data_IF_738064123318
#
_entry.id   IF_738064123318
#
_cell.length_a   1.000
_cell.length_b   1.000
_cell.length_c   1.000
_cell.angle_alpha   90.00
_cell.angle_beta   90.00
_cell.angle_gamma   90.00
#
_symmetry.space_group_name_H-M   'P 1'
#
loop_
_entity.id
_entity.type
_entity.pdbx_description
1 polymer ?
#
# COMPACT_ATOMS: atom_id res chain seq x y z
N UNK A 1 -16.22 46.85 -12.87
CA UNK A 1 -15.55 44.98 -12.78
C UNK A 1 -15.31 45.23 -13.60
N UNK A 2 -14.16 43.97 -14.10
CA UNK A 2 -12.99 43.17 -13.11
C UNK A 2 -12.01 43.02 -14.31
N UNK A 3 -11.40 44.32 -14.54
CA UNK A 3 -10.33 43.83 -15.32
C UNK A 3 -9.29 42.98 -15.23
N UNK A 4 -8.80 42.41 -13.72
CA UNK A 4 -8.06 40.62 -13.44
C UNK A 4 -8.52 39.74 -13.12
N UNK A 5 -10.13 39.99 -13.52
CA UNK A 5 -10.96 38.93 -13.93
C UNK A 5 -10.03 38.23 -15.32
N UNK A 6 -10.43 39.07 -16.15
CA UNK A 6 -10.29 38.87 -17.47
C UNK A 6 -9.15 38.27 -17.93
N UNK A 7 -7.43 38.85 -16.97
CA UNK A 7 -6.57 38.48 -17.07
C UNK A 7 -6.22 36.95 -16.21
N UNK A 8 -7.18 36.57 -15.60
CA UNK A 8 -7.11 35.39 -15.13
C UNK A 8 -7.57 34.06 -15.34
N UNK A 9 -9.09 34.73 -16.40
CA UNK A 9 -9.52 33.56 -17.12
C UNK A 9 -8.56 33.64 -18.62
N UNK A 10 -8.19 34.57 -18.85
CA UNK A 10 -6.89 34.19 -20.20
C UNK A 10 -6.38 33.20 -19.90
N UNK A 11 -5.36 33.39 -18.72
CA UNK A 11 -4.06 32.57 -18.29
C UNK A 11 -4.72 31.08 -17.93
N UNK A 12 -5.28 31.29 -17.51
CA UNK A 12 -5.96 30.10 -16.76
C UNK A 12 -6.73 28.68 -18.72
N UNK A 13 -7.33 29.60 -19.31
CA UNK A 13 -7.50 28.94 -20.72
C UNK A 13 -6.49 28.71 -21.65
N UNK A 14 -5.10 29.63 -21.52
CA UNK A 14 -3.97 29.23 -22.40
C UNK A 14 -3.11 28.20 -21.32
N UNK A 15 -2.99 28.48 -19.85
CA UNK A 15 -2.78 27.00 -19.10
C UNK A 15 -3.53 25.66 -19.62
N UNK A 16 -4.64 25.81 -19.89
CA UNK A 16 -5.76 24.42 -20.42
C UNK A 16 -5.23 24.31 -21.38
N UNK A 17 -5.23 24.94 -22.44
CA UNK A 17 -5.23 24.80 -24.19
C UNK A 17 -3.16 23.89 -23.51
N UNK A 18 -2.54 24.39 -23.55
CA UNK A 18 -1.12 23.76 -23.09
C UNK A 18 -1.01 22.65 -22.62
N UNK A 19 -2.00 22.25 -21.85
CA UNK A 19 -1.75 21.24 -21.00
C UNK A 19 -2.48 19.96 -21.76
N UNK A 20 -3.64 20.54 -22.93
CA UNK A 20 -3.91 20.35 -23.89
C UNK A 20 -3.28 19.23 -24.89
N UNK A 21 -2.72 20.17 -25.58
CA UNK A 21 -1.85 20.19 -26.34
C UNK A 21 -0.81 19.24 -26.34
N UNK A 22 0.03 19.30 -24.34
CA UNK A 22 0.64 18.40 -24.53
C UNK A 22 0.40 17.12 -23.64
N UNK A 23 -0.88 16.90 -23.59
CA UNK A 23 -1.36 15.29 -22.90
C UNK A 23 -1.76 14.88 -24.50
N UNK A 24 -2.42 15.31 -25.58
CA UNK A 24 -2.38 14.57 -27.19
C UNK A 24 -0.95 14.57 -28.01
N UNK A 25 -0.04 15.51 -27.48
CA UNK A 25 1.24 14.77 -27.93
C UNK A 25 1.98 13.48 -27.23
N UNK A 26 1.65 13.91 -25.75
CA UNK A 26 2.15 12.73 -24.79
C UNK A 26 1.23 10.86 -25.56
N UNK A 27 0.09 11.05 -25.68
CA UNK A 27 -0.77 10.20 -25.47
C UNK A 27 -0.95 9.57 -27.03
N UNK A 28 -0.15 10.34 -28.36
CA UNK A 28 0.05 9.94 -29.52
C UNK A 28 1.31 8.95 -29.71
N UNK A 29 1.73 9.23 -28.66
CA UNK A 29 3.15 7.69 -28.53
C UNK A 29 2.59 6.57 -27.39
N UNK A 30 1.48 6.83 -27.42
CA UNK A 30 0.97 5.38 -26.62
C UNK A 30 -0.46 5.38 -26.65
N UNK A 31 -0.76 4.51 -27.96
CA UNK A 31 -2.18 4.25 -28.10
C UNK A 31 -2.95 3.55 -27.23
N UNK A 32 -2.32 2.77 -26.65
CA UNK A 32 -3.47 1.80 -25.96
C UNK A 32 -3.80 2.48 -24.49
N UNK A 33 -2.81 3.43 -24.11
CA UNK A 33 -3.02 4.13 -22.85
C UNK A 33 -3.90 5.17 -23.37
N UNK A 34 -4.07 5.62 -24.41
CA UNK A 34 -5.52 6.39 -25.35
C UNK A 34 -6.51 5.98 -25.14
N UNK A 35 -6.54 4.73 -26.03
CA UNK A 35 -7.76 4.06 -26.08
C UNK A 35 -8.52 3.80 -24.24
N UNK A 36 -7.77 3.59 -23.81
CA UNK A 36 -8.14 3.12 -21.78
C UNK A 36 -8.46 4.23 -21.15
N UNK A 37 -7.44 5.46 -21.12
CA UNK A 37 -8.05 7.07 -21.00
C UNK A 37 -9.30 6.93 -21.45
N UNK A 38 -9.73 7.33 -22.69
CA UNK A 38 -11.16 7.41 -23.40
C UNK A 38 -12.07 6.95 -22.94
N UNK A 39 -11.76 5.32 -22.80
CA UNK A 39 -13.05 4.83 -22.15
C UNK A 39 -13.11 4.87 -20.78
N UNK A 40 -12.07 5.42 -19.78
CA UNK A 40 -12.36 5.57 -18.62
C UNK A 40 -13.07 6.52 -18.62
N UNK A 41 -12.71 7.59 -19.03
CA UNK A 41 -13.52 9.31 -19.44
C UNK A 41 -14.87 8.87 -19.57
N UNK A 42 -15.21 8.16 -21.01
CA UNK A 42 -16.54 8.05 -20.85
C UNK A 42 -17.41 7.20 -20.22
N UNK A 43 -16.94 5.87 -19.42
CA UNK A 43 -17.64 5.64 -18.76
C UNK A 43 -17.81 5.99 -16.89
N UNK A 44 -16.40 6.85 -17.00
CA UNK A 44 -16.78 6.91 -15.62
C UNK A 44 -17.82 9.08 -15.96
N UNK A 45 -17.42 9.83 -16.93
CA UNK A 45 -18.71 10.44 -17.34
C UNK A 45 -20.20 9.76 -16.95
N UNK A 46 -20.14 8.88 -18.07
CA UNK A 46 -21.84 8.20 -18.02
C UNK A 46 -21.81 7.98 -16.30
N UNK A 47 -21.10 7.32 -16.02
CA UNK A 47 -21.39 6.98 -14.13
C UNK A 47 -21.81 8.31 -13.55
N UNK A 48 -21.45 9.15 -14.01
CA UNK A 48 -21.96 10.65 -12.97
C UNK A 48 -23.20 11.05 -13.28
N UNK A 49 -23.24 11.06 -14.96
CA UNK A 49 -24.95 11.35 -15.54
C UNK A 49 -25.85 10.83 -15.08
N UNK A 50 -25.79 9.23 -15.31
CA UNK A 50 -26.58 7.83 -14.77
C UNK A 50 -26.60 7.35 -13.62
N UNK A 51 -26.01 8.07 -12.53
CA UNK A 51 -25.73 7.56 -11.31
C UNK A 51 -26.96 5.93 -10.71
N UNK A 52 -28.17 6.41 -10.93
CA UNK A 52 -29.19 6.04 -9.72
C UNK A 52 -28.73 4.77 -11.14
N UNK A 53 -28.96 4.56 -12.45
CA UNK A 53 -28.77 3.21 -13.38
C UNK A 53 -27.85 2.38 -13.73
N UNK A 54 -27.35 2.80 -13.42
CA UNK A 54 -25.99 1.88 -13.31
C UNK A 54 -25.17 1.22 -12.03
N UNK A 55 -25.77 0.94 -11.22
CA UNK A 55 -25.19 0.01 -10.37
C UNK A 55 -24.54 -1.23 -10.16
N UNK A 56 -25.15 -1.43 -11.82
CA UNK A 56 -24.11 -3.06 -12.54
C UNK A 56 -22.99 -3.17 -12.74
N UNK A 57 -22.31 -1.50 -12.70
CA UNK A 57 -20.60 -1.77 -13.46
C UNK A 57 -19.93 -2.38 -12.35
N UNK A 58 -20.32 -1.95 -11.17
CA UNK A 58 -18.94 -2.63 -10.10
C UNK A 58 -19.45 -4.69 -9.80
N UNK A 59 -18.00 -4.96 -9.75
CA UNK A 59 -18.09 -6.71 -9.38
C UNK A 59 -18.92 -7.04 -8.13
N UNK A 60 -19.19 -7.56 -8.10
CA UNK A 60 -20.19 -7.97 -6.90
C UNK A 60 -19.99 -9.57 -7.24
N UNK A 61 -20.18 -10.44 -5.87
CA UNK A 61 -19.94 -11.91 -5.98
C UNK A 61 -21.47 -12.31 -5.85
N UNK A 62 -22.39 -11.31 -5.63
CA UNK A 62 -23.79 -11.98 -5.79
C UNK A 62 -24.96 -11.91 -6.88
N UNK A 63 -24.60 -10.97 -7.63
CA UNK A 63 -24.92 -10.35 -9.31
C UNK A 63 -23.65 -10.03 -10.01
N UNK A 64 -22.42 -11.17 -10.00
CA UNK A 64 -21.72 -11.39 -10.76
C UNK A 64 -21.86 -11.69 -12.46
N UNK A 65 -22.57 -11.09 -13.40
CA UNK A 65 -22.30 -10.58 -14.84
C UNK A 65 -20.84 -11.13 -15.27
N UNK A 66 -20.79 -12.16 -16.54
CA UNK A 66 -19.22 -12.00 -16.79
C UNK A 66 -18.33 -10.99 -17.05
N UNK A 67 -19.26 -9.95 -17.86
CA UNK A 67 -18.90 -8.53 -18.08
C UNK A 67 -18.98 -7.54 -16.93
N UNK A 68 -19.06 -8.01 -16.02
CA UNK A 68 -18.77 -7.20 -14.82
C UNK A 68 -16.90 -6.76 -14.38
N UNK A 69 -16.68 -7.94 -14.81
CA UNK A 69 -15.09 -8.28 -14.56
C UNK A 69 -14.31 -7.25 -15.39
N UNK A 70 -15.22 -6.97 -16.21
CA UNK A 70 -14.37 -5.51 -17.15
C UNK A 70 -14.98 -4.43 -17.31
N UNK A 71 -16.04 -4.26 -16.90
CA UNK A 71 -16.88 -3.07 -16.86
C UNK A 71 -16.67 -2.55 -15.44
N UNK A 72 -15.96 -2.99 -14.47
CA UNK A 72 -16.03 -2.56 -13.30
C UNK A 72 -14.51 -1.35 -13.00
N UNK A 73 -13.58 -1.51 -14.11
CA UNK A 73 -12.86 -0.69 -14.59
C UNK A 73 -12.82 0.85 -14.65
N UNK A 74 -14.49 1.05 -15.48
CA UNK A 74 -14.77 2.37 -15.04
C UNK A 74 -15.73 2.73 -14.04
N UNK A 75 -15.94 1.70 -13.03
CA UNK A 75 -16.88 1.84 -12.14
C UNK A 75 -15.94 2.99 -10.76
N UNK A 76 -16.97 3.87 -10.63
CA UNK A 76 -16.56 5.10 -9.36
C UNK A 76 -17.38 5.04 -8.08
N UNK A 77 -17.12 4.83 -7.44
CA UNK A 77 -18.08 4.83 -5.94
C UNK A 77 -18.38 6.20 -5.75
N UNK A 78 -19.72 6.31 -5.76
CA UNK A 78 -20.24 8.00 -5.62
C UNK A 78 -20.12 9.10 -5.12
N UNK A 79 -19.43 9.34 -4.43
CA UNK A 79 -18.51 10.40 -3.79
C UNK A 79 -17.36 10.95 -4.09
N UNK A 80 -16.46 10.22 -4.30
CA UNK A 80 -14.84 10.52 -4.77
C UNK A 80 -15.04 10.97 -6.65
N UNK A 81 -15.54 12.44 -7.23
CA UNK A 81 -14.95 12.72 -8.53
C UNK A 81 -13.48 12.64 -8.36
N UNK A 82 -12.72 12.88 -7.38
CA UNK A 82 -11.33 12.53 -7.19
C UNK A 82 -11.02 11.25 -7.39
N UNK A 83 -10.79 9.92 -7.36
CA UNK A 83 -10.66 8.94 -7.47
C UNK A 83 -10.74 8.51 -8.80
N UNK A 84 -11.45 9.22 -9.17
CA UNK A 84 -11.79 8.70 -10.79
C UNK A 84 -10.86 9.83 -11.46
N UNK A 85 -10.48 11.39 -11.10
CA UNK A 85 -9.59 12.05 -11.85
C UNK A 85 -8.55 11.47 -11.66
N UNK A 86 -7.75 11.41 -10.56
CA UNK A 86 -6.92 10.70 -9.92
C UNK A 86 -6.36 9.35 -10.78
N UNK A 87 -7.01 8.60 -11.24
CA UNK A 87 -7.50 7.09 -11.67
C UNK A 87 -6.88 7.81 -13.44
N UNK A 88 -7.64 8.41 -13.69
CA UNK A 88 -7.58 9.08 -15.52
C UNK A 88 -6.21 9.74 -15.23
N UNK A 89 -5.85 10.56 -14.22
CA UNK A 89 -4.73 11.44 -14.43
C UNK A 89 -3.29 10.76 -14.36
N UNK A 90 -3.35 9.35 -13.34
CA UNK A 90 -2.39 8.77 -13.10
C UNK A 90 -2.12 7.65 -14.36
N UNK A 91 -3.57 6.66 -15.18
CA UNK A 91 -3.41 6.55 -16.39
C UNK A 91 -2.43 7.26 -17.66
N UNK A 92 -2.69 8.67 -17.56
CA UNK A 92 -2.13 9.18 -18.65
C UNK A 92 -0.54 9.08 -18.28
N UNK A 93 -0.43 9.86 -17.29
CA UNK A 93 1.23 9.88 -16.63
C UNK A 93 1.80 8.37 -16.77
N UNK A 94 1.27 7.77 -15.54
CA UNK A 94 2.39 6.47 -15.74
C UNK A 94 2.01 5.12 -16.22
N UNK A 95 0.87 5.15 -17.23
CA UNK A 95 0.38 4.04 -18.17
C UNK A 95 0.69 4.59 -19.52
N UNK A 96 0.94 5.54 -19.47
CA UNK A 96 2.20 6.35 -20.67
C UNK A 96 3.30 6.04 -20.86
N UNK A 97 3.78 6.44 -19.76
CA UNK A 97 5.17 6.21 -19.55
C UNK A 97 5.56 5.02 -19.47
N UNK A 98 5.35 4.16 -19.25
CA UNK A 98 5.51 2.00 -19.06
C UNK A 98 5.07 1.55 -20.35
N UNK A 99 3.86 2.36 -21.43
CA UNK A 99 3.57 2.26 -22.54
C UNK A 99 4.85 2.12 -23.33
N UNK A 100 5.04 3.39 -23.52
CA UNK A 100 6.83 3.70 -24.23
C UNK A 100 8.01 3.34 -23.68
N UNK A 101 8.03 2.56 -22.06
CA UNK A 101 9.10 1.82 -21.91
C UNK A 101 9.05 0.47 -22.50
N UNK A 102 7.68 -0.68 -22.29
CA UNK A 102 7.64 -1.84 -22.36
C UNK A 102 7.08 -2.62 -23.78
N UNK A 103 6.52 -1.46 -24.63
CA UNK A 103 5.70 -1.61 -25.73
C UNK A 103 4.48 -1.88 -25.11
N UNK A 104 3.65 -1.04 -26.68
CA UNK A 104 1.95 -1.47 -26.18
C UNK A 104 1.44 -3.37 -26.29
N UNK A 105 2.09 -4.06 -26.60
CA UNK A 105 2.02 -5.49 -26.45
C UNK A 105 1.82 -6.05 -25.50
N UNK A 106 3.15 -5.67 -24.46
CA UNK A 106 3.67 -6.20 -23.12
C UNK A 106 2.74 -5.00 -21.91
N UNK A 107 2.67 -4.18 -22.15
CA UNK A 107 1.35 -2.95 -21.89
C UNK A 107 -0.68 -3.77 -21.81
N UNK A 108 -0.87 -4.35 -23.05
CA UNK A 108 -1.83 -4.59 -23.31
C UNK A 108 -2.25 -5.93 -22.25
N UNK A 109 -0.93 -6.89 -22.50
CA UNK A 109 -1.35 -8.23 -21.82
C UNK A 109 -0.87 -7.99 -20.53
N UNK A 110 -0.61 -6.73 -20.07
CA UNK A 110 -0.28 -6.48 -18.45
C UNK A 110 -1.73 -5.92 -17.77
N UNK A 111 -2.44 -5.23 -18.50
CA UNK A 111 -3.16 -4.57 -18.47
C UNK A 111 -4.98 -5.49 -18.27
N UNK A 112 -5.30 -6.40 -19.57
CA UNK A 112 -5.71 -7.48 -19.10
C UNK A 112 -5.64 -8.38 -18.34
N UNK A 113 -4.35 -8.60 -18.12
CA UNK A 113 -4.34 -10.17 -16.94
C UNK A 113 -4.81 -9.17 -15.61
N UNK A 114 -4.02 -8.11 -15.39
CA UNK A 114 -4.53 -7.50 -14.24
C UNK A 114 -5.89 -7.53 -13.89
N UNK A 115 -6.45 -6.85 -14.67
CA UNK A 115 -8.10 -7.03 -14.37
C UNK A 115 -8.97 -7.97 -14.64
N UNK A 116 -8.73 -9.25 -15.04
CA UNK A 116 -9.12 -10.45 -15.58
C UNK A 116 -9.16 -11.61 -14.60
N UNK A 117 -7.75 -11.62 -14.11
CA UNK A 117 -6.94 -12.85 -13.10
C UNK A 117 -7.23 -12.15 -11.76
N UNK A 118 -6.69 -10.28 -11.29
CA UNK A 118 -7.31 -9.67 -9.91
C UNK A 118 -8.30 -9.97 -9.64
N UNK A 119 -9.51 -9.94 -10.01
CA UNK A 119 -10.83 -10.43 -10.24
C UNK A 119 -11.21 -11.81 -9.75
N UNK A 120 -10.97 -12.69 -11.03
CA UNK A 120 -11.27 -13.95 -11.15
C UNK A 120 -10.59 -14.66 -9.65
N UNK A 121 -9.31 -14.41 -9.29
CA UNK A 121 -8.44 -14.98 -8.43
C UNK A 121 -9.05 -14.67 -7.07
N UNK A 122 -9.04 -13.38 -6.57
CA UNK A 122 -9.89 -12.78 -5.57
C UNK A 122 -11.60 -13.91 -5.72
N UNK A 123 -12.42 -13.98 -6.27
CA UNK A 123 -13.42 -14.51 -5.87
C UNK A 123 -13.13 -16.26 -5.85
N UNK A 124 -12.33 -16.70 -6.46
CA UNK A 124 -11.60 -17.98 -6.89
C UNK A 124 -10.99 -18.68 -5.33
N UNK A 125 -10.63 -17.53 -4.20
CA UNK A 125 -9.57 -17.86 -3.23
C UNK A 125 -10.61 -17.40 -2.30
N UNK A 126 -12.13 -16.60 -2.05
CA UNK A 126 -12.68 -16.67 -1.35
C UNK A 126 -13.51 -17.24 -0.50
N UNK A 127 -13.83 -18.94 -0.94
CA UNK A 127 -14.07 -19.65 -0.38
C UNK A 127 -13.09 -20.44 0.98
N UNK A 128 -11.53 -20.49 0.49
CA UNK A 128 -10.33 -20.87 1.15
C UNK A 128 -10.60 -19.75 2.49
N UNK A 129 -10.88 -18.76 1.94
CA UNK A 129 -10.43 -17.24 3.31
C UNK A 129 -11.41 -17.43 3.88
N UNK A 130 -13.09 -17.48 3.41
CA UNK A 130 -13.90 -17.89 4.53
C UNK A 130 -13.51 -19.01 5.29
N UNK A 131 -12.82 -19.72 5.03
CA UNK A 131 -12.49 -20.88 6.03
C UNK A 131 -11.41 -20.88 6.77
N UNK A 132 -10.17 -20.06 6.35
CA UNK A 132 -9.11 -19.73 7.18
C UNK A 132 -9.03 -18.43 8.64
N UNK A 133 -9.71 -17.55 7.84
CA UNK A 133 -9.85 -16.33 8.26
C UNK A 133 -11.43 -15.46 8.24
N UNK A 134 -12.50 -16.37 8.93
CA UNK A 134 -13.65 -15.87 8.75
C UNK A 134 -13.85 -14.39 8.26
N UNK A 135 -14.33 -13.72 8.87
CA UNK A 135 -14.49 -12.41 9.31
C UNK A 135 -13.62 -11.63 7.78
N UNK A 136 -12.45 -11.97 7.57
CA UNK A 136 -11.40 -11.37 6.64
C UNK A 136 -12.43 -11.89 5.31
N UNK A 137 -12.61 -13.09 5.59
CA UNK A 137 -13.24 -13.42 4.34
C UNK A 137 -14.90 -13.69 3.92
N UNK A 138 -15.39 -12.61 4.72
CA UNK A 138 -16.80 -12.14 4.61
C UNK A 138 -16.86 -10.71 4.36
N UNK A 139 -15.94 -9.88 5.17
CA UNK A 139 -15.61 -8.27 4.91
C UNK A 139 -15.27 -8.65 2.67
N UNK A 140 -14.26 -9.06 2.49
CA UNK A 140 -13.42 -9.44 1.06
C UNK A 140 -14.99 -9.87 0.12
N UNK A 141 -15.86 -11.08 1.12
CA UNK A 141 -17.29 -11.19 0.28
C UNK A 141 -18.74 -10.46 0.29
N UNK A 142 -18.29 -9.12 0.82
CA UNK A 142 -19.11 -8.47 0.99
C UNK A 142 -19.02 -7.04 0.30
N UNK A 143 -17.88 -6.68 0.00
CA UNK A 143 -16.93 -5.44 -0.24
C UNK A 143 -16.83 -5.98 -2.11
N UNK A 144 -17.62 -4.93 -2.97
CA UNK A 144 -17.46 -4.42 -4.00
C UNK A 144 -15.95 -4.34 -4.93
N UNK A 145 -15.72 -4.67 -6.50
CA UNK A 145 -14.15 -4.45 -7.18
C UNK A 145 -14.90 -3.11 -7.90
N UNK A 146 -13.86 -2.30 -8.15
CA UNK A 146 -14.27 -0.88 -9.02
C UNK A 146 -13.14 -0.48 -9.23
N UNK A 147 -12.94 0.51 -10.08
CA UNK A 147 -12.03 1.25 -10.76
C UNK A 147 -10.73 1.11 -11.31
N UNK A 148 -9.46 1.78 -11.71
CA UNK A 148 -8.49 1.48 -12.56
C UNK A 148 -7.45 1.27 -11.66
N UNK A 149 -7.49 0.95 -10.54
CA UNK A 149 -6.62 0.27 -9.81
C UNK A 149 -5.78 -0.68 -9.74
N UNK A 150 -6.65 -2.23 -10.42
CA UNK A 150 -6.02 -3.14 -10.81
C UNK A 150 -4.80 -3.19 -12.06
N UNK A 151 -5.83 -2.58 -12.82
CA UNK A 151 -5.06 -2.03 -14.20
C UNK A 151 -3.56 -1.46 -13.62
N UNK A 152 -3.47 -0.60 -13.00
CA UNK A 152 -2.38 0.48 -12.98
C UNK A 152 -1.26 -0.13 -11.76
N UNK A 153 -1.81 -1.16 -10.98
CA UNK A 153 -0.94 -2.24 -10.33
C UNK A 153 -0.31 -2.81 -10.96
N UNK A 154 -1.16 -3.31 -11.95
CA UNK A 154 -0.17 -5.13 -13.17
C UNK A 154 0.64 -4.29 -14.05
N UNK A 155 0.04 -2.68 -14.15
CA UNK A 155 1.42 -2.33 -15.09
C UNK A 155 2.54 -1.90 -14.21
N UNK A 156 2.64 -1.66 -12.70
CA UNK A 156 3.35 -1.29 -12.01
C UNK A 156 4.30 -2.82 -12.06
N UNK A 157 3.20 -4.04 -11.75
CA UNK A 157 3.90 -5.38 -11.54
C UNK A 157 4.81 -5.57 -12.98
N UNK A 158 4.09 -4.97 -14.12
CA UNK A 158 4.98 -5.04 -15.42
C UNK A 158 6.28 -4.40 -15.93
N UNK A 159 6.26 -3.14 -15.19
CA UNK A 159 6.98 -2.09 -15.24
C UNK A 159 8.69 -2.56 -14.59
N UNK A 160 8.02 -3.46 -13.03
CA UNK A 160 9.43 -3.67 -12.77
C UNK A 160 10.07 -5.25 -13.21
N UNK A 161 9.44 -6.09 -14.26
CA UNK A 161 10.18 -6.78 -14.94
C UNK A 161 11.43 -6.53 -15.74
N UNK A 162 10.91 -5.07 -15.92
CA UNK A 162 12.22 -4.35 -17.09
C UNK A 162 13.17 -4.09 -16.37
N UNK A 163 13.38 -4.05 -15.00
CA UNK A 163 14.49 -3.36 -13.97
C UNK A 163 15.03 -4.61 -14.03
N UNK A 164 16.75 -3.90 -14.27
CA UNK A 164 17.72 -4.65 -13.77
C UNK A 164 18.35 -5.58 -12.77
N UNK A 165 18.73 -6.91 -12.71
CA UNK A 165 18.26 -7.95 -11.70
C UNK A 165 18.14 -7.04 -10.27
N UNK A 166 19.17 -6.82 -9.99
CA UNK A 166 19.49 -5.54 -8.24
C UNK A 166 18.51 -4.98 -8.07
N UNK A 167 18.00 -4.10 -9.35
CA UNK A 167 16.89 -3.61 -8.76
C UNK A 167 15.40 -3.78 -8.84
N UNK A 168 15.00 -4.87 -10.04
CA UNK A 168 14.27 -6.06 -9.70
C UNK A 168 13.41 -6.61 -8.98
N UNK A 169 14.41 -7.63 -8.16
CA UNK A 169 14.19 -8.12 -6.64
C UNK A 169 13.56 -6.77 -5.75
N UNK A 170 14.31 -5.94 -5.14
CA UNK A 170 14.20 -4.97 -4.25
C UNK A 170 12.46 -4.36 -4.59
N UNK A 171 12.33 -4.43 -5.66
CA UNK A 171 10.98 -3.29 -6.61
C UNK A 171 9.75 -4.58 -6.56
N UNK A 172 10.06 -5.92 -6.77
CA UNK A 172 9.50 -6.63 -6.77
C UNK A 172 8.63 -6.87 -4.57
N UNK A 173 10.01 -7.08 -3.87
CA UNK A 173 9.82 -7.16 -2.38
C UNK A 173 9.28 -6.35 -1.80
N UNK A 174 9.45 -4.73 -2.49
CA UNK A 174 9.01 -3.80 -1.67
C UNK A 174 7.38 -3.53 -2.08
N UNK A 175 7.06 -3.91 -3.65
CA UNK A 175 5.36 -3.79 -3.68
C UNK A 175 4.44 -4.58 -3.28
N UNK A 176 5.27 -6.02 -3.59
CA UNK A 176 4.84 -7.59 -2.73
C UNK A 176 3.91 -7.22 -1.68
N UNK A 177 5.46 -6.75 -0.72
CA UNK A 177 5.41 -6.47 0.84
C UNK A 177 4.14 -5.69 0.92
N UNK A 178 3.97 -4.52 0.68
CA UNK A 178 3.48 -3.14 0.61
C UNK A 178 1.83 -3.51 0.78
N UNK A 179 1.57 -4.35 -0.93
CA UNK A 179 0.20 -4.61 -1.29
C UNK A 179 -0.23 -5.83 -0.28
N UNK A 180 0.28 -6.31 0.10
CA UNK A 180 0.37 -7.81 0.76
C UNK A 180 -0.06 -7.06 2.25
N UNK A 181 0.66 -6.58 3.19
CA UNK A 181 0.17 -5.68 4.21
C UNK A 181 -1.26 -4.98 4.10
N UNK A 182 -0.97 -3.86 3.05
CA UNK A 182 -1.87 -3.00 2.51
C UNK A 182 -3.22 -3.84 2.82
N UNK A 183 -3.27 -5.30 1.94
CA UNK A 183 -4.63 -5.74 2.06
C UNK A 183 -5.20 -6.64 3.17
N UNK A 184 -4.31 -6.94 4.23
CA UNK A 184 -4.14 -7.44 5.31
C UNK A 184 -4.68 -6.39 6.66
N UNK A 185 -4.47 -5.41 6.10
CA UNK A 185 -4.88 -3.88 7.06
C UNK A 185 -6.48 -3.37 6.74
N UNK A 186 -6.44 -2.90 5.44
CA UNK A 186 -7.82 -2.55 5.17
C UNK A 186 -9.13 -3.64 5.22
N UNK A 187 -8.61 -4.76 4.81
CA UNK A 187 -9.18 -5.71 4.85
C UNK A 187 -10.38 -5.65 3.50
N UNK A 188 -10.76 -4.75 3.25
CA UNK A 188 -11.33 -4.57 1.30
C UNK A 188 -10.90 -5.33 0.48
N UNK A 189 -11.77 -6.00 -0.39
CA UNK A 189 -12.02 -7.06 -1.58
C UNK A 189 -10.55 -6.02 -2.56
N UNK A 190 -10.54 -5.07 -2.89
CA UNK A 190 -10.25 -4.43 -3.99
C UNK A 190 -8.76 -3.94 -3.52
N UNK A 191 -8.10 -4.35 -2.12
CA UNK A 191 -6.73 -4.35 -1.95
C UNK A 191 -6.49 -5.51 -2.17
N UNK A 192 -6.99 -6.35 -1.63
CA UNK A 192 -6.88 -8.07 -2.02
C UNK A 192 -6.70 -8.51 -3.74
N UNK A 193 -7.54 -7.67 -4.60
CA UNK A 193 -7.61 -8.00 -5.70
C UNK A 193 -6.35 -7.20 -6.66
N UNK A 194 -5.47 -6.30 -6.10
CA UNK A 194 -4.48 -5.84 -5.96
C UNK A 194 -3.36 -6.52 -6.65
N UNK A 195 -3.12 -7.26 -4.98
CA UNK A 195 -2.38 -8.21 -5.22
C UNK A 195 -1.80 -9.45 -6.49
N UNK A 196 -3.14 -9.76 -6.39
CA UNK A 196 -3.33 -10.64 -7.58
C UNK A 196 -3.46 -10.35 -9.09
N UNK A 197 -3.97 -8.68 -9.42
CA UNK A 197 -3.83 -8.01 -10.41
C UNK A 197 -1.78 -7.70 -10.61
N UNK A 198 -1.07 -7.58 -9.67
CA UNK A 198 0.53 -7.13 -9.40
C UNK A 198 0.93 -8.61 -9.67
N UNK A 199 0.53 -9.42 -9.51
CA UNK A 199 1.36 -10.64 -9.43
C UNK A 199 0.93 -11.17 -11.30
N UNK A 200 -0.21 -10.83 -11.71
CA UNK A 200 -0.57 -10.84 -12.82
C UNK A 200 0.19 -10.51 -13.78
N UNK A 201 0.40 -9.09 -13.42
CA UNK A 201 0.40 -8.50 -14.72
C UNK A 201 2.23 -8.49 -14.32
N UNK A 202 2.98 -8.99 -13.60
CA UNK A 202 4.41 -9.60 -13.34
C UNK A 202 4.70 -10.58 -14.29
N UNK A 203 3.41 -11.89 -14.50
CA UNK A 203 3.53 -13.20 -15.19
C UNK A 203 3.15 -12.67 -16.45
N UNK A 204 2.35 -11.60 -16.98
CA UNK A 204 1.91 -11.41 -18.40
C UNK A 204 3.14 -10.53 -19.16
N UNK A 205 3.57 -9.51 -18.48
CA UNK A 205 4.89 -9.00 -18.64
C UNK A 205 6.26 -10.15 -19.24
N UNK A 206 6.38 -10.76 -18.08
CA UNK A 206 7.25 -12.13 -18.45
C UNK A 206 6.90 -12.66 -19.44
N UNK A 207 5.94 -13.33 -19.72
CA UNK A 207 5.35 -14.09 -20.85
C UNK A 207 5.35 -12.97 -22.33
N UNK A 208 4.90 -12.19 -22.36
CA UNK A 208 5.27 -11.07 -23.54
C UNK A 208 6.73 -10.88 -23.87
N UNK A 209 7.85 -10.99 -22.91
CA UNK A 209 9.09 -11.11 -23.20
C UNK A 209 9.81 -9.99 -22.30
N UNK A 210 9.14 -9.29 -21.67
CA UNK A 210 9.58 -8.48 -20.98
C UNK A 210 11.04 -8.84 -19.95
N UNK A 211 12.18 -8.47 -20.28
CA UNK A 211 13.10 -8.55 -19.46
C UNK A 211 14.23 -7.63 -19.14
N UNK A 212 14.86 -7.16 -17.77
CA UNK A 212 15.31 -6.54 -17.56
C UNK A 212 16.85 -7.11 -17.62
N UNK A 213 18.22 -6.24 -17.18
CA UNK A 213 19.22 -6.73 -18.10
C UNK A 213 19.71 -7.48 -16.74
N UNK A 214 20.50 -8.81 -17.13
CA UNK A 214 21.00 -9.32 -15.85
C UNK A 214 22.29 -8.37 -15.69
N UNK A 215 22.72 -8.72 -14.31
CA UNK A 215 23.68 -8.23 -13.90
C UNK A 215 24.67 -8.93 -12.78
N UNK A 216 25.94 -9.02 -13.26
CA UNK A 216 26.97 -9.20 -11.80
C UNK A 216 26.20 -10.31 -10.80
N UNK A 217 26.85 -11.27 -10.11
CA UNK A 217 26.67 -11.59 -8.46
C UNK A 217 27.04 -10.19 -7.84
N UNK A 218 25.68 -10.38 -6.81
CA UNK A 218 25.98 -8.91 -5.99
C UNK A 218 26.28 -9.76 -4.32
N UNK A 219 27.37 -9.11 -3.84
CA UNK A 219 27.54 -10.16 -2.40
C UNK A 219 26.75 -9.93 -1.45
N UNK A 220 26.32 -11.07 -1.41
CA UNK A 220 25.45 -11.33 -0.12
C UNK A 220 25.28 -10.72 1.22
N UNK A 221 26.15 -10.25 1.58
CA UNK A 221 26.42 -9.07 2.59
C UNK A 221 25.89 -7.94 2.22
N UNK A 222 25.56 -7.49 1.16
CA UNK A 222 25.36 -6.38 0.30
C UNK A 222 23.38 -6.24 0.42
N UNK A 223 23.13 -7.58 -0.37
CA UNK A 223 21.87 -8.35 0.00
C UNK A 223 20.89 -8.25 0.84
N UNK A 224 21.53 -8.88 1.62
CA UNK A 224 21.29 -9.05 3.26
C UNK A 224 20.83 -7.73 4.02
N UNK A 225 21.89 -6.52 3.94
CA UNK A 225 21.36 -5.49 4.39
C UNK A 225 20.67 -4.51 3.93
N UNK A 226 20.05 -4.87 2.20
CA UNK A 226 18.81 -4.09 1.52
C UNK A 226 17.32 -5.03 1.88
N UNK A 227 17.62 -6.09 2.09
CA UNK A 227 16.58 -7.02 2.79
C UNK A 227 15.82 -6.68 3.53
N UNK A 228 16.90 -6.46 5.02
CA UNK A 228 16.32 -6.06 5.95
C UNK A 228 15.93 -4.88 5.86
N UNK A 229 16.84 -3.90 5.38
CA UNK A 229 16.20 -2.32 4.77
C UNK A 229 14.80 -2.14 4.68
N UNK A 230 14.15 -3.09 3.68
CA UNK A 230 13.10 -3.18 2.74
C UNK A 230 12.34 -3.66 3.26
N UNK A 231 12.36 -4.77 3.99
CA UNK A 231 11.19 -5.40 5.30
C UNK A 231 11.46 -4.48 6.42
N UNK A 232 11.75 -3.84 6.68
CA UNK A 232 11.72 -2.40 8.00
C UNK A 232 10.79 -1.53 7.37
N UNK A 233 10.90 -0.78 6.12
CA UNK A 233 9.95 0.27 5.04
C UNK A 233 9.07 -0.74 4.71
N UNK A 234 8.98 -2.02 4.63
CA UNK A 234 7.28 -2.63 4.37
C UNK A 234 6.38 -2.28 6.26
N UNK A 235 6.82 -2.69 7.00
CA UNK A 235 6.73 -2.54 8.31
C UNK A 235 6.15 -1.21 8.34
N UNK A 236 7.05 -0.12 8.47
CA UNK A 236 6.72 0.55 8.70
C UNK A 236 5.45 1.59 7.70
N UNK A 237 5.73 1.34 6.49
CA UNK A 237 4.50 1.75 5.59
C UNK A 237 3.09 0.73 6.11
N UNK A 238 2.97 -0.29 6.52
CA UNK A 238 2.08 -1.56 7.22
C UNK A 238 1.29 -0.41 8.45
N UNK A 239 2.55 0.01 9.56
CA UNK A 239 2.16 1.24 10.81
C UNK A 239 1.67 2.17 10.65
N UNK A 240 1.95 2.50 9.12
CA UNK A 240 1.38 4.35 8.88
C UNK A 240 0.06 4.00 8.31
N UNK A 241 -0.69 3.07 7.18
CA UNK A 241 -1.54 2.40 6.98
C UNK A 241 -2.58 2.52 8.29
N UNK A 242 -2.29 1.46 9.42
CA UNK A 242 -3.19 1.41 10.39
C UNK A 242 -3.13 2.76 10.96
N UNK A 243 -2.50 4.26 11.01
CA UNK A 243 -2.58 5.23 11.77
C UNK A 243 -3.79 5.94 10.54
N UNK A 244 -3.52 5.55 9.76
CA UNK A 244 -4.24 6.89 8.71
C UNK A 244 -5.56 6.10 8.01
N UNK A 245 -5.74 4.67 8.15
CA UNK A 245 -7.11 3.99 7.60
C UNK A 245 -7.97 4.71 8.82
N UNK A 246 -9.78 5.08 8.16
CA UNK A 246 -11.13 5.57 8.72
C UNK A 246 -11.20 4.08 9.25
N UNK A 247 -10.81 3.12 8.16
CA UNK A 247 -11.99 1.49 8.62
C UNK A 247 -10.70 0.59 8.25
N UNK A 248 -10.33 0.56 9.08
CA UNK A 248 -9.01 -0.81 8.68
C UNK A 248 -10.14 -2.01 9.23
N UNK A 249 -10.10 -2.98 8.66
CA UNK A 249 -11.25 -3.92 8.25
C UNK A 249 -10.40 -5.66 8.22
N UNK A 250 -9.11 -5.42 7.71
CA UNK A 250 -8.14 -6.84 7.74
C UNK A 250 -7.62 -7.38 9.28
N UNK A 251 -7.15 -8.56 9.04
CA UNK A 251 -6.66 -9.28 10.31
C UNK A 251 -5.40 -8.56 10.70
N UNK A 252 -4.53 -7.68 9.95
CA UNK A 252 -3.65 -7.04 11.03
C UNK A 252 -3.91 -5.32 10.74
N UNK A 253 -5.37 -5.06 10.95
CA UNK A 253 -5.77 -3.79 11.61
C UNK A 253 -5.49 -3.24 12.89
N UNK A 254 -5.32 -4.52 13.37
CA UNK A 254 -5.41 -4.44 14.65
C UNK A 254 -3.79 -4.02 15.36
N UNK A 255 -2.87 -4.15 14.42
CA UNK A 255 -1.54 -3.51 14.50
C UNK A 255 -1.18 -2.23 15.10
N UNK A 256 -2.23 -1.16 14.79
CA UNK A 256 -2.66 0.27 15.86
C UNK A 256 -2.07 -0.02 17.03
N UNK A 257 -2.41 -1.31 17.49
CA UNK A 257 -2.71 -0.62 19.09
C UNK A 257 -1.26 -1.30 19.72
N UNK A 258 -0.05 -1.95 18.43
CA UNK A 258 1.25 -2.12 19.05
C UNK A 258 2.13 -0.95 18.53
N UNK A 259 1.68 0.25 18.03
CA UNK A 259 2.71 1.30 18.07
C UNK A 259 2.24 2.20 18.96
N UNK A 260 1.80 2.01 19.75
CA UNK A 260 1.80 2.62 21.49
C UNK A 260 0.58 1.90 22.52
N UNK A 261 0.82 2.62 23.70
CA UNK A 261 -0.09 1.92 24.68
C UNK A 261 -1.88 2.17 24.60
N UNK A 262 -2.59 1.30 24.49
CA UNK A 262 -4.10 1.85 24.09
C UNK A 262 -4.32 3.14 24.97
N UNK A 263 -4.48 3.62 25.63
CA UNK A 263 -4.58 4.86 26.07
C UNK A 263 -3.28 6.54 25.45
N UNK A 264 -2.62 6.28 24.17
CA UNK A 264 -2.52 7.41 23.34
C UNK A 264 -3.52 7.14 22.40
N UNK A 265 -4.41 6.36 21.96
CA UNK A 265 -5.52 6.07 20.70
C UNK A 265 -6.58 6.34 21.40
N UNK A 266 -6.89 6.03 22.91
CA UNK A 266 -8.28 6.84 23.27
C UNK A 266 -8.52 8.01 23.76
N UNK A 267 -9.25 8.69 22.86
CA UNK A 267 -10.22 9.99 23.19
C UNK A 267 -9.71 11.13 23.10
N UNK A 268 -8.07 11.32 22.23
CA UNK A 268 -7.89 12.36 21.34
C UNK A 268 -7.56 12.74 19.81
N UNK A 269 -8.51 12.99 19.29
CA UNK A 269 -8.39 13.99 17.64
C UNK A 269 -7.36 14.60 17.35
N UNK A 270 -6.49 14.94 18.33
CA UNK A 270 -5.37 16.35 18.11
C UNK A 270 -4.63 15.52 16.80
N UNK A 271 -3.83 16.69 16.41
CA UNK A 271 -2.50 16.56 15.89
C UNK A 271 -1.42 15.94 16.24
N UNK A 272 -1.56 16.49 17.20
CA UNK A 272 -0.33 16.01 18.54
C UNK A 272 -0.24 13.90 18.51
N UNK A 273 -1.45 14.00 18.89
CA UNK A 273 -1.57 12.18 19.39
C UNK A 273 -1.52 11.68 18.06
N UNK A 274 -1.59 12.07 17.00
CA UNK A 274 -1.25 11.49 15.86
C UNK A 274 0.23 12.03 15.05
N UNK A 275 0.82 13.29 15.59
CA UNK A 275 2.23 12.85 15.74
C UNK A 275 3.21 12.19 16.64
N UNK A 276 2.17 11.78 17.61
CA UNK A 276 3.05 10.50 18.88
C UNK A 276 2.74 9.56 18.08
N UNK A 277 1.82 8.84 17.94
CA UNK A 277 1.55 7.96 16.81
C UNK A 277 2.51 7.64 15.88
N UNK A 278 3.30 8.42 14.95
CA UNK A 278 4.09 8.57 14.11
C UNK A 278 5.63 8.61 14.98
N UNK A 279 5.70 8.55 15.83
CA UNK A 279 6.89 8.39 16.18
C UNK A 279 7.83 6.73 16.11
N UNK A 280 7.20 5.84 16.52
CA UNK A 280 7.88 4.67 15.87
C UNK A 280 8.07 4.47 14.40
N UNK A 281 7.36 5.04 13.83
CA UNK A 281 7.16 4.65 12.19
C UNK A 281 8.51 6.00 11.41
N UNK A 282 8.25 6.87 12.19
CA UNK A 282 9.52 7.65 12.16
C UNK A 282 10.88 7.33 12.45
N UNK A 283 10.43 6.98 13.38
CA UNK A 283 12.46 6.33 13.73
C UNK A 283 12.80 4.91 13.23
N UNK A 284 11.64 4.16 13.04
CA UNK A 284 11.78 2.99 11.96
C UNK A 284 12.32 3.38 10.46
N UNK A 285 11.73 4.49 9.68
CA UNK A 285 12.63 5.09 8.82
C UNK A 285 13.62 5.57 8.87
N UNK A 286 14.03 6.01 9.73
CA UNK A 286 15.79 6.43 10.10
C UNK A 286 16.66 4.93 10.42
N UNK A 287 16.04 4.18 11.12
CA UNK A 287 16.86 2.69 11.06
C UNK A 287 16.85 1.98 9.78
N UNK A 288 15.49 2.14 9.14
CA UNK A 288 15.45 1.00 7.65
C UNK A 288 17.01 1.97 6.78
N UNK A 289 17.45 3.11 6.29
CA UNK A 289 18.25 3.76 5.94
C UNK A 289 19.58 3.79 6.54
N UNK A 290 20.02 3.62 8.13
CA UNK A 290 21.09 2.80 8.40
C UNK A 290 21.12 1.85 8.47
N UNK A 291 20.22 0.70 8.33
CA UNK A 291 20.71 -0.86 7.95
C UNK A 291 20.66 -0.77 6.61
N UNK A 292 20.65 0.06 5.55
CA UNK A 292 21.02 -0.42 3.95
C UNK A 292 22.15 -0.14 4.05
N UNK A 293 22.89 0.88 4.90
CA UNK A 293 23.86 1.69 5.01
C UNK A 293 25.24 0.71 6.05
N UNK A 294 24.45 -0.79 6.47
CA UNK A 294 25.11 -1.57 7.50
C UNK A 294 25.52 -1.17 8.27
N UNK A 295 24.98 -0.26 9.15
CA UNK A 295 25.13 0.65 10.63
C UNK A 295 24.62 -0.46 11.68
N UNK A 296 25.39 -0.93 12.61
CA UNK A 296 25.29 -1.83 13.72
C UNK A 296 24.15 -0.74 14.70
N UNK A 297 24.31 0.19 14.62
CA UNK A 297 23.33 1.28 15.82
C UNK A 297 22.09 1.40 15.51
N UNK A 298 22.03 0.41 13.87
CA UNK A 298 20.61 0.63 13.53
C UNK A 298 19.70 -0.41 13.49
N UNK A 299 20.56 -1.67 13.51
CA UNK A 299 20.54 -2.79 13.74
C UNK A 299 19.59 -3.05 15.21
N UNK A 300 21.00 -2.38 15.93
CA UNK A 300 20.81 -2.30 17.35
C UNK A 300 19.05 -1.84 17.88
N UNK A 301 19.18 -0.53 17.25
CA UNK A 301 17.98 0.56 17.43
C UNK A 301 16.75 -0.44 16.64
N UNK A 302 16.54 -0.89 15.74
CA UNK A 302 15.43 -1.75 14.88
C UNK A 302 15.00 -2.58 16.10
N UNK A 303 16.40 -3.70 16.84
CA UNK A 303 15.57 -4.80 17.90
C UNK A 303 14.97 -4.22 19.31
N UNK A 304 15.73 -2.98 19.57
CA UNK A 304 15.37 -2.33 20.63
C UNK A 304 13.70 -1.28 20.30
N UNK A 305 13.56 -1.03 19.16
CA UNK A 305 12.27 -0.62 19.31
C UNK A 305 11.23 -1.51 19.02
N UNK A 306 11.55 -2.44 18.25
CA UNK A 306 10.62 -3.88 18.20
C UNK A 306 10.30 -4.75 19.27
N UNK A 307 11.52 -4.39 20.14
CA UNK A 307 11.47 -5.27 21.32
C UNK A 307 10.72 -4.35 22.20
N UNK A 308 10.45 -2.75 22.17
CA UNK A 308 9.54 -1.94 23.33
C UNK A 308 7.94 -2.38 22.84
N UNK A 309 7.74 -2.07 21.26
CA UNK A 309 6.54 -2.37 21.18
C UNK A 309 5.88 -3.70 21.13
N UNK A 310 6.58 -4.64 20.36
CA UNK A 310 6.07 -5.80 21.25
C UNK A 310 5.54 -6.00 22.34
N UNK A 311 6.56 -5.54 23.67
CA UNK A 311 6.15 -5.73 24.94
C UNK A 311 5.32 -4.79 25.32
N UNK A 312 4.90 -3.47 24.74
CA UNK A 312 3.82 -2.69 25.04
C UNK A 312 2.39 -3.08 24.32
N UNK A 313 2.34 -4.25 23.38
CA UNK A 313 1.39 -4.44 22.94
C UNK A 313 1.23 -6.16 23.88
N UNK A 314 1.93 -6.57 24.29
CA UNK A 314 1.55 -7.52 25.32
C UNK A 314 1.31 -7.01 26.56
N UNK A 315 1.48 -6.10 27.04
CA UNK A 315 1.61 -5.36 28.40
C UNK A 315 -0.29 -4.49 28.35
N UNK A 316 -0.36 -3.95 27.20
CA UNK A 316 -1.95 -3.15 27.15
C UNK A 316 -2.69 -4.64 26.78
N UNK A 317 -3.22 -5.69 25.99
CA UNK A 317 -3.82 -6.75 26.24
C UNK A 317 -4.37 -7.82 27.45
N UNK A 318 -2.77 -7.57 27.87
CA UNK A 318 -2.93 -8.65 29.14
C UNK A 318 -3.52 -7.85 30.79
N UNK A 319 -3.54 -6.08 30.61
CA UNK A 319 -3.88 -5.62 31.41
C UNK A 319 -6.09 -5.35 31.04
N UNK A 320 -5.93 -5.81 29.70
CA UNK A 320 -7.57 -5.73 29.45
C UNK A 320 -8.14 -7.02 29.59
N UNK A 321 -7.14 -7.82 29.78
CA UNK A 321 -7.51 -9.32 29.73
C UNK A 321 -8.01 -9.41 31.23
N UNK A 322 -7.24 -8.76 32.26
CA UNK A 322 -6.86 -8.91 33.64
C UNK A 322 -8.09 -8.51 33.99
N UNK A 323 -8.63 -7.33 33.58
CA UNK A 323 -9.79 -6.25 33.83
C UNK A 323 -10.77 -7.36 33.33
N UNK A 324 -11.27 -8.08 32.81
CA UNK A 324 -12.32 -8.43 32.57
C UNK A 324 -13.36 -9.61 33.45
N UNK A 325 -14.69 -9.18 34.01
CA UNK A 325 -15.12 -9.97 34.93
C UNK A 325 -16.01 -11.11 33.94
N UNK A 326 -16.01 -11.39 33.47
CA UNK A 326 -16.52 -12.63 32.69
C UNK A 326 -17.50 -12.44 31.51
N UNK A 327 -18.21 -13.40 31.18
CA UNK A 327 -18.76 -13.52 29.96
C UNK A 327 -20.28 -12.28 29.95
N UNK A 328 -20.97 -11.96 31.20
CA UNK A 328 -21.53 -10.69 31.33
C UNK A 328 -21.27 -9.38 31.18
N UNK A 329 -19.93 -9.12 31.28
CA UNK A 329 -19.43 -8.12 30.88
C UNK A 329 -18.23 -8.01 29.53
N UNK A 330 -19.01 -7.80 27.93
CA UNK A 330 -18.41 -7.82 27.07
C UNK A 330 -17.36 -7.81 26.78
N UNK A 331 -16.16 -8.45 26.89
CA UNK A 331 -14.84 -7.53 26.20
C UNK A 331 -15.20 -7.15 24.75
N UNK A 332 -14.39 -5.61 24.79
CA UNK A 332 -14.66 -4.91 23.26
C UNK A 332 -14.31 -5.72 22.27
N UNK A 333 -15.08 -5.74 21.49
CA UNK A 333 -15.00 -6.42 20.11
C UNK A 333 -13.56 -6.26 19.32
N UNK A 334 -13.09 -5.25 19.63
CA UNK A 334 -11.33 -5.00 19.51
C UNK A 334 -10.61 -5.75 20.05
N UNK A 335 -10.72 -6.78 21.26
CA UNK A 335 -10.34 -7.02 22.42
C UNK A 335 -10.54 -8.19 22.02
N UNK A 336 -11.90 -9.01 21.89
CA UNK A 336 -12.02 -10.76 21.64
C UNK A 336 -11.21 -10.82 20.64
N UNK A 337 -11.44 -9.95 19.31
CA UNK A 337 -10.63 -9.99 17.96
C UNK A 337 -9.04 -9.68 18.07
N UNK A 338 -8.56 -8.77 19.09
CA UNK A 338 -7.44 -9.04 19.07
C UNK A 338 -6.73 -10.00 20.21
N UNK A 339 -7.32 -10.50 20.75
CA UNK A 339 -6.96 -11.82 21.66
C UNK A 339 -7.06 -12.99 21.38
N UNK A 340 -7.98 -12.95 20.30
CA UNK A 340 -7.47 -14.46 19.40
C UNK A 340 -6.69 -14.47 17.94
N UNK A 341 -6.66 -13.14 17.71
CA UNK A 341 -5.33 -12.36 16.57
C UNK A 341 -4.01 -12.01 17.79
N UNK A 342 -3.90 -12.07 18.59
CA UNK A 342 -2.41 -11.32 19.50
C UNK A 342 -1.57 -12.02 18.99
N UNK A 343 -1.22 -13.21 17.91
CA UNK A 343 -0.14 -13.50 17.35
C UNK A 343 -0.21 -11.70 16.29
N UNK A 344 -0.83 -11.59 15.45
CA UNK A 344 -0.34 -10.88 13.98
C UNK A 344 0.47 -9.74 14.35
N UNK A 345 0.09 -8.86 15.52
CA UNK A 345 0.86 -7.92 15.21
C UNK A 345 2.15 -7.89 15.79
N UNK A 346 2.27 -8.72 17.01
CA UNK A 346 3.33 -9.05 17.64
C UNK A 346 4.33 -10.47 16.40
N UNK A 347 3.80 -10.69 15.88
CA UNK A 347 4.38 -12.03 14.58
C UNK A 347 5.07 -10.82 14.07
N UNK A 348 4.65 -9.46 13.40
CA UNK A 348 5.00 -8.94 12.48
C UNK A 348 6.47 -8.16 12.92
N UNK A 349 6.68 -7.79 14.66
CA UNK A 349 7.31 -7.31 14.82
C UNK A 349 8.51 -8.25 15.03
N UNK A 350 7.76 -9.61 15.69
CA UNK A 350 9.11 -10.96 15.72
C UNK A 350 9.46 -11.24 14.59
N UNK A 351 8.71 -11.27 13.08
CA UNK A 351 9.40 -11.31 11.95
C UNK A 351 10.62 -10.60 11.38
N UNK A 352 10.44 -9.33 11.89
CA UNK A 352 11.30 -8.09 11.52
C UNK A 352 12.54 -8.49 12.84
N UNK A 353 12.46 -8.92 13.84
CA UNK A 353 13.39 -9.11 14.82
C UNK A 353 14.07 -10.32 14.04
N UNK A 354 12.89 -11.22 14.11
CA UNK A 354 14.07 -12.66 13.46
C UNK A 354 14.41 -12.46 11.46
N UNK A 355 14.56 -11.71 10.94
CA UNK A 355 15.03 -11.13 9.56
C UNK A 355 16.25 -10.41 9.99
N UNK A 356 16.41 -9.36 10.98
CA UNK A 356 17.38 -8.57 11.26
C UNK A 356 18.52 -9.48 12.43
N UNK A 357 18.10 -10.14 12.77
CA UNK A 357 19.09 -11.34 13.52
C UNK A 357 19.15 -12.29 13.02
N UNK A 358 18.52 -12.94 11.68
CA UNK A 358 19.35 -14.12 10.54
C UNK A 358 20.25 -13.37 9.90
N UNK A 359 19.79 -11.90 9.29
CA UNK A 359 20.91 -10.95 8.88
C UNK A 359 22.02 -10.27 9.34
N UNK A 360 22.07 -10.88 11.13
CA UNK A 360 23.39 -10.11 11.66
C UNK A 360 24.52 -10.15 11.20
N UNK A 361 24.94 -11.31 10.43
CA UNK A 361 26.64 -10.84 9.90
C UNK A 361 26.66 -9.62 9.21
N UNK A 362 25.64 -9.23 8.38
CA UNK A 362 25.66 -8.36 7.49
C UNK A 362 26.22 -6.85 8.17
N UNK A 363 25.83 -6.65 9.72
CA UNK A 363 25.67 -5.44 10.00
C UNK A 363 27.09 -5.29 10.90
N UNK A 364 28.46 -4.78 9.94
CA UNK A 364 29.49 -4.54 10.42
C UNK A 364 30.11 -3.13 10.88
N UNK A 365 29.42 -2.30 10.26
CA UNK A 365 29.89 -1.35 10.17
C UNK A 365 29.32 -0.18 11.92
N UNK A 366 30.44 -0.21 12.39
CA UNK A 366 30.07 0.61 13.44
C UNK A 366 30.01 2.33 12.89
N UNK A 367 28.62 2.71 13.53
CA UNK A 367 28.57 4.69 13.37
C UNK A 367 29.48 5.38 14.27
N UNK A 368 30.46 6.84 13.11
CA UNK A 368 30.76 7.60 13.95
C UNK A 368 29.83 8.33 15.16
N UNK A 369 30.20 8.02 16.60
CA UNK A 369 28.90 8.45 17.78
C UNK A 369 28.01 9.71 17.49
N UNK A 370 29.41 11.28 16.80
CA UNK A 370 28.61 11.65 16.42
C UNK A 370 27.35 12.38 15.66
N UNK A 371 27.66 11.64 14.77
CA UNK A 371 26.26 11.60 14.07
C UNK A 371 25.00 10.98 13.98
N UNK A 372 25.22 10.05 14.45
CA UNK A 372 24.12 8.98 15.03
C UNK A 372 23.09 9.50 16.20
N UNK A 373 23.83 10.08 17.51
CA UNK A 373 23.75 11.26 18.27
C UNK A 373 22.72 12.20 18.06
N UNK A 374 23.79 13.10 17.42
CA UNK A 374 23.01 14.81 16.77
C UNK A 374 21.38 13.88 16.18
N UNK A 375 21.48 13.24 15.57
CA UNK A 375 20.27 12.95 14.71
C UNK A 375 19.36 12.17 15.53
N UNK A 376 19.55 11.53 16.41
CA UNK A 376 18.41 10.80 17.61
C UNK A 376 18.25 11.59 18.53
N UNK A 377 19.33 12.56 19.12
CA UNK A 377 18.83 13.88 19.68
C UNK A 377 17.79 14.88 19.09
N UNK A 378 18.24 15.08 17.99
CA UNK A 378 17.08 16.08 17.67
C UNK A 378 16.16 15.31 17.12
N UNK A 379 15.63 14.40 16.87
CA UNK A 379 14.09 13.46 17.26
C UNK A 379 13.72 13.43 18.28
N UNK A 380 14.47 13.02 19.70
CA UNK A 380 14.13 12.70 20.71
C UNK A 380 13.36 14.51 21.43
N UNK A 381 14.23 15.43 20.40
CA UNK A 381 13.47 16.66 21.29
C UNK A 381 12.25 17.05 20.47
N UNK A 382 12.43 16.81 19.63
CA UNK A 382 11.56 17.14 18.34
C UNK A 382 10.03 16.39 19.42
N UNK A 383 10.44 14.81 19.68
CA UNK A 383 9.58 13.67 20.08
C UNK A 383 8.57 14.50 21.64
N UNK A 384 9.87 15.01 22.35
CA UNK A 384 9.36 15.11 23.34
C UNK A 384 8.88 17.17 23.86
N UNK A 385 9.11 17.74 22.46
CA UNK A 385 8.08 18.89 22.26
C UNK A 385 6.95 18.54 21.28
N UNK A 386 6.74 17.40 21.15
CA UNK A 386 5.46 16.83 20.37
C UNK A 386 4.83 16.22 21.84
N UNK A 387 5.22 16.01 22.81
CA UNK A 387 5.03 15.33 24.20
C UNK A 387 4.03 16.11 25.56
N UNK A 388 5.06 17.59 25.11
CA UNK A 388 4.39 18.59 26.19
C UNK A 388 3.52 19.50 25.40
#
# INVERSE_FOLDING_TARGET
MTAPLAATARTLRLLVSSLARLTVRWLSHAPATAAVTIALAVVSATYFVWRDQFATLEASPSSSHWWSIISSIGAVPGHFLATAVLGIVTMIVAGGAIERHLGTRAWVAAALSGQVVGVAATWATLPLLKRAISEWGQAIGEGTLWGTSLILVALAGAAVQSLGSRWRWRARFLLIGVLVLSSAILGSAISYARVWALLAGMVAARAAGVRGTESDASDDITTGRQFVSIAALCWACAAALTVVSSAPEGPLAQMRWSLGPAWWLEGRTGVITTLLCLAPITLQLVFAYGLRKGRRAAYIGTLILQGLLGISTLTSTTVELLAWNGPDDPLRPEVTTAASLLLMPVLLNVALCAVTLWMRRSFTIHAAPSTTSTLARRWLILMAVCAA
#
